data_IF_426214515604
#
_entry.id   IF_426214515604
#
_cell.length_a   1.000
_cell.length_b   1.000
_cell.length_c   1.000
_cell.angle_alpha   90.00
_cell.angle_beta   90.00
_cell.angle_gamma   90.00
#
_symmetry.space_group_name_H-M   'P 1'
#
loop_
_entity.id
_entity.type
_entity.pdbx_description
1 polymer ?
#
# COMPACT_ATOMS: atom_id res chain seq x y z
N UNK A 1 37.63 -13.07 -20.58
CA UNK A 1 36.63 -13.31 -19.27
C UNK A 1 36.09 -12.31 -19.13
N UNK A 2 34.62 -12.19 -19.53
CA UNK A 2 34.07 -10.71 -19.44
C UNK A 2 33.16 -11.49 -18.22
N UNK A 3 33.92 -11.05 -16.61
CA UNK A 3 32.58 -10.62 -15.72
C UNK A 3 31.57 -10.13 -15.69
N UNK A 4 30.56 -10.28 -16.06
CA UNK A 4 29.26 -9.48 -16.29
C UNK A 4 28.75 -9.66 -14.59
N UNK A 5 28.65 -8.68 -14.09
CA UNK A 5 28.91 -7.66 -12.87
C UNK A 5 27.01 -7.85 -12.59
N UNK A 6 26.27 -8.41 -11.47
CA UNK A 6 25.15 -8.32 -11.62
C UNK A 6 24.95 -7.27 -11.09
N UNK A 7 24.18 -6.88 -11.25
CA UNK A 7 23.15 -5.62 -11.52
C UNK A 7 21.80 -5.77 -10.70
N UNK A 8 22.09 -5.01 -9.62
CA UNK A 8 20.89 -5.19 -8.35
C UNK A 8 19.81 -4.43 -8.72
N UNK A 9 18.36 -5.20 -8.84
CA UNK A 9 17.40 -4.61 -9.25
C UNK A 9 16.65 -3.85 -8.17
N UNK A 10 15.82 -2.61 -9.07
CA UNK A 10 15.49 -1.35 -8.74
C UNK A 10 14.18 -1.50 -8.66
N UNK A 11 13.55 -1.07 -7.08
CA UNK A 11 12.18 -1.07 -7.33
C UNK A 11 11.64 0.47 -6.82
N UNK A 12 10.07 0.96 -6.76
CA UNK A 12 9.94 1.97 -6.23
C UNK A 12 9.92 1.71 -4.76
N UNK A 13 10.08 2.96 -3.93
CA UNK A 13 9.95 2.94 -2.50
C UNK A 13 7.93 3.38 -2.30
N UNK A 14 7.48 2.32 -1.64
CA UNK A 14 5.93 2.75 -2.28
C UNK A 14 5.81 3.72 -0.89
N UNK A 15 6.72 4.31 -0.01
CA UNK A 15 6.28 5.52 1.05
C UNK A 15 6.78 6.84 0.33
N UNK A 16 7.92 6.84 -0.49
CA UNK A 16 8.33 8.46 -1.17
C UNK A 16 9.19 8.47 -2.69
N UNK A 17 8.90 6.78 -2.83
CA UNK A 17 8.62 6.66 -4.50
C UNK A 17 10.17 6.64 -5.28
N UNK A 18 11.03 7.09 -4.23
CA UNK A 18 12.60 6.90 -4.66
C UNK A 18 12.79 5.91 -5.08
N UNK A 19 13.54 5.08 -5.87
CA UNK A 19 14.80 3.65 -6.26
C UNK A 19 15.32 3.39 -4.70
N UNK A 20 14.96 1.83 -4.38
CA UNK A 20 15.56 1.08 -3.46
C UNK A 20 16.42 -0.05 -3.77
N UNK A 21 17.31 -0.98 -3.66
CA UNK A 21 18.02 -1.66 -4.20
C UNK A 21 16.95 -3.02 -3.67
N UNK A 22 16.65 -3.77 -4.83
CA UNK A 22 15.71 -5.02 -3.98
C UNK A 22 17.12 -6.09 -3.69
N UNK A 23 18.12 -6.03 -2.90
CA UNK A 23 18.78 -6.96 -2.95
C UNK A 23 19.15 -7.37 -1.15
N UNK A 24 19.94 -8.67 -0.67
CA UNK A 24 20.12 -9.21 0.80
C UNK A 24 20.32 -7.86 1.43
N UNK A 25 21.91 -7.18 0.45
CA UNK A 25 22.41 -6.32 1.48
C UNK A 25 21.00 -4.66 1.89
N UNK A 26 19.82 -4.77 1.18
CA UNK A 26 19.14 -3.75 1.87
C UNK A 26 18.27 -4.50 3.06
N UNK A 27 18.57 -4.11 4.24
CA UNK A 27 17.59 -4.78 5.24
C UNK A 27 15.76 -4.22 5.35
N UNK A 28 15.58 -3.51 4.62
CA UNK A 28 14.27 -2.64 4.32
C UNK A 28 13.71 -2.64 3.23
N UNK A 29 14.04 -3.08 2.22
CA UNK A 29 12.97 -3.73 1.13
C UNK A 29 11.69 -3.91 0.98
N UNK A 30 10.76 -3.39 0.91
CA UNK A 30 11.07 -2.78 -0.60
C UNK A 30 11.13 -1.45 -0.12
N UNK A 31 11.67 -0.84 1.06
CA UNK A 31 11.62 0.41 1.37
C UNK A 31 12.95 1.12 1.08
N UNK A 32 13.34 2.27 0.65
CA UNK A 32 14.83 2.80 0.37
C UNK A 32 16.00 2.67 1.98
N UNK A 33 14.74 3.28 3.11
CA UNK A 33 15.25 3.32 4.47
C UNK A 33 14.15 2.81 5.50
N UNK A 34 14.97 2.53 6.72
CA UNK A 34 14.37 2.14 8.13
C UNK A 34 13.06 3.49 8.29
N UNK A 35 13.29 4.47 7.74
CA UNK A 35 12.64 6.18 8.26
C UNK A 35 11.01 5.58 7.05
N UNK A 36 11.24 5.31 6.10
CA UNK A 36 10.52 4.91 5.17
C UNK A 36 9.55 3.47 5.76
N UNK A 37 9.87 2.40 6.08
CA UNK A 37 9.78 1.55 6.76
C UNK A 37 8.64 1.53 7.97
N UNK A 38 8.80 2.93 8.91
CA UNK A 38 8.18 3.20 10.06
C UNK A 38 6.90 4.19 9.48
N UNK A 39 7.49 4.97 8.61
CA UNK A 39 5.97 5.91 8.18
C UNK A 39 5.26 5.02 7.52
N UNK A 40 5.47 4.32 7.09
CA UNK A 40 4.50 2.88 6.50
C UNK A 40 3.48 2.37 7.62
N UNK A 41 4.14 1.60 8.55
CA UNK A 41 4.00 1.22 9.71
C UNK A 41 2.71 2.17 10.40
N UNK A 42 3.20 3.67 10.18
CA UNK A 42 2.66 4.41 11.05
C UNK A 42 1.04 4.67 10.72
N UNK A 43 1.36 4.66 9.28
CA UNK A 43 0.25 5.18 8.24
C UNK A 43 -0.72 4.26 8.23
N UNK A 44 -0.92 2.98 8.40
CA UNK A 44 -1.26 1.81 8.86
C UNK A 44 -2.15 1.79 10.14
N UNK A 45 -1.38 2.15 11.29
CA UNK A 45 -1.34 2.30 12.46
C UNK A 45 -2.83 3.12 12.63
N UNK A 46 -2.38 4.41 11.70
CA UNK A 46 -3.30 5.66 12.04
C UNK A 46 -5.02 5.45 11.48
N UNK A 47 -4.91 4.43 11.14
CA UNK A 47 -6.13 3.66 9.99
C UNK A 47 -6.64 4.95 8.93
N UNK A 48 -5.60 5.45 8.74
CA UNK A 48 -5.98 5.91 7.16
C UNK A 48 -5.87 5.37 5.98
N UNK A 49 -6.01 4.08 6.04
CA UNK A 49 -5.99 3.30 4.76
C UNK A 49 -7.54 2.73 4.72
N UNK A 50 -8.26 3.39 4.47
CA UNK A 50 -9.52 2.98 3.99
C UNK A 50 -9.62 2.38 2.58
N UNK A 51 -10.24 1.08 2.52
CA UNK A 51 -10.78 0.33 1.40
C UNK A 51 -12.17 1.27 1.42
N UNK A 52 -12.30 1.36 0.11
CA UNK A 52 -13.40 2.26 -0.34
C UNK A 52 -14.80 1.21 -0.41
N UNK A 53 -15.64 1.09 0.39
CA UNK A 53 -16.66 0.23 0.25
C UNK A 53 -18.11 0.70 -1.00
N UNK A 54 -18.06 -0.25 -1.83
CA UNK A 54 -18.54 -0.30 -3.03
C UNK A 54 -20.05 -0.69 -2.97
N UNK A 55 -20.75 -0.98 -1.62
CA UNK A 55 -21.85 -1.38 -1.58
C UNK A 55 -22.68 -0.26 -1.52
N UNK A 56 -23.31 0.25 -2.61
CA UNK A 56 -24.32 0.41 -2.96
C UNK A 56 -25.74 -0.11 -2.67
N UNK A 57 -25.87 -0.18 -1.31
CA UNK A 57 -27.40 -0.90 -0.95
C UNK A 57 -28.58 -0.15 -1.75
N UNK A 58 -29.36 -0.60 -2.78
CA UNK A 58 -30.45 -0.14 -2.76
C UNK A 58 -31.42 0.08 -1.52
N UNK A 59 -31.23 1.20 -0.67
CA UNK A 59 -32.47 1.62 -0.02
C UNK A 59 -33.65 1.16 0.15
N UNK A 60 -34.04 0.50 1.20
CA UNK A 60 -35.19 0.20 1.23
C UNK A 60 -36.03 0.94 1.87
N UNK A 61 -37.31 1.31 0.77
CA UNK A 61 -38.50 1.97 0.81
C UNK A 61 -39.32 1.11 1.98
N UNK A 62 -39.83 0.77 3.25
CA UNK A 62 -40.43 0.76 3.32
C UNK A 62 -41.39 2.03 3.40
N UNK A 63 -42.76 1.72 2.55
CA UNK A 63 -44.03 1.78 2.69
C UNK A 63 -44.99 1.23 2.50
N UNK A 64 -45.07 1.19 4.51
CA UNK A 64 -46.75 0.83 4.77
C UNK A 64 -47.23 1.59 5.16
N UNK A 65 -48.06 2.27 4.09
CA UNK A 65 -49.19 3.39 4.31
C UNK A 65 -50.32 2.84 4.12
N UNK A 66 -50.97 2.51 4.33
CA UNK A 66 -52.91 2.64 4.48
C UNK A 66 -53.72 2.10 3.08
N UNK A 67 -54.45 0.87 3.96
CA UNK A 67 -56.17 0.98 3.87
C UNK A 67 -56.59 1.49 2.48
N UNK A 68 -57.26 0.98 1.96
CA UNK A 68 -58.43 0.22 1.30
C UNK A 68 -58.65 -0.81 0.67
#
# INVERSE_FOLDING_TARGET
>A
MTTSNPTTPQVKCPTCGQLSPYSPQNAFRPFCSERCKLIDLGEWASESYRIPDNSQSPTSADDGSLLQ
#
